data_IF_393799090334
#
_entry.id   IF_393799090334
#
_cell.length_a   1.000
_cell.length_b   1.000
_cell.length_c   1.000
_cell.angle_alpha   90.00
_cell.angle_beta   90.00
_cell.angle_gamma   90.00
#
_symmetry.space_group_name_H-M   'P 1'
#
loop_
_entity.id
_entity.type
_entity.pdbx_description
1 polymer ?
#
# COMPACT_ATOMS: atom_id res chain seq x y z
N UNK A 1 15.89 -30.97 5.92
CA UNK A 1 14.83 -30.05 6.22
C UNK A 1 13.66 -31.30 5.93
N UNK A 2 12.35 -31.27 6.59
CA UNK A 2 11.24 -32.12 5.89
C UNK A 2 10.32 -30.98 5.47
N UNK A 3 9.40 -31.71 4.09
CA UNK A 3 8.52 -30.84 3.41
C UNK A 3 6.97 -31.97 3.79
N UNK A 4 5.98 -31.58 4.40
CA UNK A 4 4.76 -32.10 4.40
C UNK A 4 3.97 -30.93 3.49
N UNK A 5 3.43 -31.61 2.24
CA UNK A 5 2.40 -31.33 1.55
C UNK A 5 0.97 -31.79 1.64
N UNK A 6 -0.16 -31.08 1.91
CA UNK A 6 -1.80 -30.98 1.66
C UNK A 6 -1.66 -30.46 0.02
N UNK A 7 -1.86 -31.97 -0.39
CA UNK A 7 -2.46 -31.23 -2.02
C UNK A 7 -4.21 -31.56 -1.96
N UNK A 8 -4.39 -30.30 -2.83
CA UNK A 8 -5.92 -29.70 -2.42
C UNK A 8 -6.21 -29.10 -4.32
N UNK A 9 -7.01 -30.11 -4.54
CA UNK A 9 -7.56 -29.08 -5.53
C UNK A 9 -7.89 -28.00 -6.03
N UNK A 10 -8.72 -27.23 -4.99
CA UNK A 10 -8.96 -26.06 -5.20
C UNK A 10 -7.75 -24.78 -4.90
N UNK A 11 -6.38 -25.27 -4.47
CA UNK A 11 -5.48 -24.67 -4.99
C UNK A 11 -5.29 -23.94 -6.44
N UNK A 12 -5.27 -22.73 -6.60
CA UNK A 12 -5.29 -22.67 -8.08
C UNK A 12 -3.39 -22.74 -8.26
N UNK A 13 -3.12 -23.17 -9.72
CA UNK A 13 -1.87 -23.75 -10.22
C UNK A 13 -1.05 -21.98 -10.53
N UNK A 14 -0.70 -21.62 -9.68
CA UNK A 14 0.21 -20.21 -10.17
C UNK A 14 1.42 -20.28 -10.58
N UNK A 15 1.93 -19.73 -11.55
CA UNK A 15 3.00 -19.44 -12.34
C UNK A 15 4.11 -18.38 -11.54
N UNK A 16 5.28 -18.41 -11.27
CA UNK A 16 6.43 -18.12 -10.99
C UNK A 16 7.26 -19.09 -10.21
N UNK A 17 7.93 -18.42 -9.29
CA UNK A 17 8.40 -19.52 -8.00
C UNK A 17 7.32 -20.06 -7.26
N UNK A 18 5.93 -20.41 -7.48
CA UNK A 18 5.16 -21.23 -6.58
C UNK A 18 5.13 -22.75 -7.48
N UNK A 19 6.06 -22.38 -8.19
CA UNK A 19 6.65 -23.98 -9.15
C UNK A 19 7.53 -24.51 -9.03
N UNK A 20 7.04 -26.04 -7.73
CA UNK A 20 8.21 -26.73 -7.54
C UNK A 20 7.90 -28.35 -7.98
N UNK A 21 8.78 -28.67 -8.04
CA UNK A 21 9.22 -30.46 -8.50
C UNK A 21 8.57 -31.21 -6.88
N UNK A 22 7.25 -32.45 -7.25
CA UNK A 22 7.38 -33.19 -6.61
C UNK A 22 8.11 -33.63 -5.98
N UNK A 23 9.42 -34.01 -6.53
CA UNK A 23 10.69 -34.52 -5.48
C UNK A 23 11.03 -33.55 -4.34
N UNK A 24 10.38 -33.00 -4.33
CA UNK A 24 10.81 -31.47 -3.23
C UNK A 24 9.82 -31.99 -1.87
N UNK A 25 8.97 -32.87 -2.15
CA UNK A 25 7.72 -33.29 -0.88
C UNK A 25 7.81 -34.28 -0.34
N UNK A 26 8.43 -34.59 1.32
CA UNK A 26 9.19 -36.27 1.70
C UNK A 26 7.58 -36.39 2.12
N UNK A 27 6.37 -35.92 2.52
CA UNK A 27 5.28 -36.40 2.66
C UNK A 27 3.86 -35.30 1.69
N UNK A 28 2.96 -36.07 1.50
CA UNK A 28 1.92 -35.66 1.16
C UNK A 28 0.48 -36.15 1.84
N UNK A 29 -0.64 -35.75 2.01
CA UNK A 29 -1.72 -35.77 2.41
C UNK A 29 -2.74 -35.29 1.09
N UNK A 30 -3.33 -35.76 0.39
CA UNK A 30 -4.69 -35.08 -0.20
C UNK A 30 -5.93 -35.19 0.19
N UNK A 31 -6.84 -33.62 0.35
CA UNK A 31 -7.50 -33.38 0.90
C UNK A 31 -7.90 -32.06 0.67
N UNK A 32 -8.64 -32.03 -0.22
CA UNK A 32 -9.90 -31.12 -0.91
C UNK A 32 -10.68 -30.49 -0.22
N UNK A 33 -10.11 -29.12 0.44
CA UNK A 33 -10.79 -27.88 0.95
C UNK A 33 -11.30 -26.99 0.19
N UNK A 34 -12.55 -26.02 0.33
CA UNK A 34 -12.73 -24.61 0.01
C UNK A 34 -11.24 -23.52 0.70
N UNK A 35 -10.63 -22.94 -0.37
CA UNK A 35 -9.87 -21.97 0.25
C UNK A 35 -10.52 -21.09 0.66
N UNK A 36 -9.95 -20.27 2.29
CA UNK A 36 -10.65 -18.99 2.53
C UNK A 36 -10.68 -18.03 1.52
N UNK A 37 -12.09 -17.10 1.62
CA UNK A 37 -12.50 -16.25 0.56
C UNK A 37 -12.47 -15.28 1.64
N UNK A 38 -12.06 -13.97 1.22
CA UNK A 38 -12.09 -12.85 1.73
C UNK A 38 -12.58 -12.17 0.45
N UNK A 39 -14.10 -11.71 1.24
CA UNK A 39 -15.12 -10.39 0.36
C UNK A 39 -14.88 -8.93 0.11
N UNK A 40 -14.62 -8.31 -0.79
CA UNK A 40 -14.65 -6.76 -0.50
C UNK A 40 -15.70 -6.54 0.22
N UNK A 41 -15.76 -5.70 1.34
CA UNK A 41 -17.11 -5.41 1.46
C UNK A 41 -17.23 -3.70 0.25
N UNK A 42 -18.70 -3.30 0.66
CA UNK A 42 -19.11 -1.61 -0.39
C UNK A 42 -18.28 -0.41 0.19
N UNK A 43 -18.01 0.20 -0.53
CA UNK A 43 -16.46 1.40 -0.69
C UNK A 43 -17.38 2.42 0.43
N UNK A 44 -17.31 2.79 1.40
CA UNK A 44 -17.62 4.30 1.89
C UNK A 44 -17.50 5.25 1.28
N UNK A 45 -18.02 6.48 1.61
CA UNK A 45 -17.49 7.41 1.01
C UNK A 45 -17.01 8.41 1.51
N UNK A 46 -16.04 8.32 2.77
CA UNK A 46 -14.59 8.36 3.07
C UNK A 46 -13.68 8.07 2.04
N UNK A 47 -13.93 6.39 2.11
CA UNK A 47 -12.37 6.01 1.34
C UNK A 47 -12.55 6.08 0.01
N UNK A 48 -13.81 6.46 -0.93
CA UNK A 48 -13.92 6.91 -2.28
C UNK A 48 -13.44 8.49 -2.57
N UNK A 49 -13.45 9.47 -1.09
CA UNK A 49 -12.46 10.80 -1.47
C UNK A 49 -11.23 10.12 -0.98
N UNK A 50 -10.72 9.37 -0.41
CA UNK A 50 -9.47 9.33 -0.58
C UNK A 50 -8.90 8.56 -1.48
N UNK A 51 -9.51 7.31 -2.34
CA UNK A 51 -9.21 7.01 -3.56
C UNK A 51 -9.24 8.21 -4.75
N UNK A 52 -9.70 8.59 -4.73
CA UNK A 52 -9.94 9.74 -5.46
C UNK A 52 -8.39 10.93 -5.78
N UNK A 53 -8.42 10.92 -4.10
CA UNK A 53 -7.12 11.83 -4.14
C UNK A 53 -5.91 11.37 -4.36
N UNK A 54 -5.46 10.01 -4.01
CA UNK A 54 -4.50 8.97 -4.37
C UNK A 54 -4.45 9.01 -5.87
N UNK A 55 -5.24 8.44 -6.69
CA UNK A 55 -5.56 8.68 -7.81
C UNK A 55 -5.15 9.58 -8.76
N UNK A 56 -5.53 10.88 -8.47
CA UNK A 56 -4.66 12.12 -9.06
C UNK A 56 -3.22 11.69 -8.73
N UNK A 57 -2.76 10.75 -8.24
CA UNK A 57 -1.29 10.99 -8.08
C UNK A 57 -0.63 10.16 -8.85
N UNK A 58 -1.87 9.23 -9.52
CA UNK A 58 -1.44 7.95 -10.35
C UNK A 58 -1.15 8.58 -11.83
N UNK A 59 0.26 8.12 -12.71
CA UNK A 59 0.31 8.61 -13.48
C UNK A 59 -0.12 6.99 -14.94
N UNK A 60 -0.23 7.59 -15.87
CA UNK A 60 -0.18 6.38 -17.31
C UNK A 60 1.15 5.76 -17.32
N UNK A 61 1.23 4.24 -17.13
CA UNK A 61 2.30 3.65 -17.38
C UNK A 61 2.64 3.29 -15.83
N UNK A 62 2.67 3.50 -14.81
CA UNK A 62 2.60 3.44 -13.63
C UNK A 62 2.67 2.10 -13.08
N UNK A 63 3.65 1.44 -12.34
CA UNK A 63 3.76 0.34 -11.72
C UNK A 63 3.11 0.42 -10.13
N UNK A 64 1.82 -0.30 -9.64
CA UNK A 64 1.29 -0.30 -8.84
C UNK A 64 1.83 -1.05 -8.01
N UNK A 65 1.77 -0.65 -6.66
CA UNK A 65 2.17 -1.53 -5.26
C UNK A 65 0.77 -1.31 -4.12
N UNK A 66 0.07 -1.85 -4.04
CA UNK A 66 -0.98 -2.04 -3.09
C UNK A 66 -1.45 -3.07 -2.22
N UNK A 67 -2.13 -2.80 -0.55
CA UNK A 67 -2.64 -3.95 -0.62
C UNK A 67 -4.18 -4.37 -0.66
N UNK A 68 -4.83 -5.22 0.41
CA UNK A 68 -6.00 -5.08 0.87
C UNK A 68 -7.20 -4.30 1.43
N UNK A 69 -7.66 -4.62 1.08
CA UNK A 69 -9.13 -3.35 2.08
C UNK A 69 -9.55 -2.22 1.52
N UNK A 70 -10.64 -1.13 1.72
CA UNK A 70 -11.26 -0.58 1.28
C UNK A 70 -10.88 0.73 0.42
N UNK A 71 -9.50 1.14 1.11
CA UNK A 71 -8.52 2.13 0.61
C UNK A 71 -8.03 1.81 -0.74
N UNK A 72 -7.31 0.98 -0.70
CA UNK A 72 -6.49 0.36 -2.39
C UNK A 72 -7.70 -0.02 -2.84
N UNK A 73 -9.11 -0.54 -2.98
CA UNK A 73 -10.28 -1.11 -3.72
C UNK A 73 -10.48 0.56 -4.31
N UNK A 74 -10.90 1.19 -3.66
CA UNK A 74 -10.91 2.72 -3.65
C UNK A 74 -10.17 3.42 -4.76
N UNK A 75 -9.04 3.20 -4.26
CA UNK A 75 -7.91 4.18 -5.48
C UNK A 75 -8.29 3.03 -6.80
N UNK A 76 -8.49 1.58 -6.86
CA UNK A 76 -8.27 1.24 -8.53
C UNK A 76 -9.68 0.94 -8.84
N UNK A 77 -10.87 1.23 -8.07
CA UNK A 77 -12.41 1.92 -8.73
C UNK A 77 -12.32 3.36 -9.55
N UNK A 78 -11.24 4.69 -9.34
CA UNK A 78 -10.72 5.60 -9.76
C UNK A 78 -9.93 5.69 -11.07
N UNK A 79 -9.45 4.50 -11.21
CA UNK A 79 -8.18 4.11 -12.27
C UNK A 79 -8.85 3.67 -13.76
N UNK A 80 -9.66 3.23 -13.56
CA UNK A 80 -10.51 3.25 -14.90
C UNK A 80 -10.30 3.69 -15.86
N UNK A 81 -10.11 5.15 -16.38
CA UNK A 81 -9.27 5.86 -17.37
C UNK A 81 -7.98 6.23 -17.25
N UNK A 82 -7.57 5.46 -16.37
CA UNK A 82 -5.82 5.45 -16.71
C UNK A 82 -5.83 4.20 -18.01
N UNK A 83 -4.32 4.49 -18.32
CA UNK A 83 -3.78 3.58 -19.66
C UNK A 83 -2.19 2.54 -19.16
N UNK A 84 -2.08 1.78 -19.11
CA UNK A 84 -0.69 1.17 -19.48
C UNK A 84 -0.23 1.11 -18.12
N UNK A 85 -1.54 0.25 -17.19
CA UNK A 85 -0.67 -0.19 -16.01
C UNK A 85 0.17 -1.05 -15.22
N UNK A 86 0.73 -1.39 -14.98
CA UNK A 86 1.37 -2.58 -14.21
C UNK A 86 1.67 -2.75 -12.68
N UNK A 87 1.71 -3.99 -12.46
CA UNK A 87 1.37 -4.49 -10.99
C UNK A 87 2.77 -5.03 -10.85
N UNK A 88 3.39 -4.57 -9.62
CA UNK A 88 4.28 -5.12 -8.81
C UNK A 88 4.60 -5.02 -7.50
N UNK A 89 3.44 -5.78 -6.64
CA UNK A 89 3.10 -5.91 -5.20
C UNK A 89 3.85 -6.68 -4.15
N UNK A 90 3.51 -6.84 -2.82
CA UNK A 90 3.45 -7.75 -2.30
C UNK A 90 2.46 -8.44 -2.50
N UNK A 91 1.30 -8.34 -2.48
CA UNK A 91 -0.32 -8.73 -2.60
C UNK A 91 -1.47 -8.05 -3.42
N UNK A 92 -2.30 -9.06 -3.92
CA UNK A 92 -3.19 -8.19 -4.92
C UNK A 92 -4.57 -8.99 -4.03
N UNK A 93 -5.43 -8.15 -4.50
CA UNK A 93 -7.10 -8.75 -4.44
C UNK A 93 -8.24 -8.09 -5.37
N UNK A 94 -9.16 -9.03 -5.46
CA UNK A 94 -10.23 -8.34 -6.50
C UNK A 94 -10.65 -7.24 -6.91
N UNK A 95 -10.28 -6.37 -6.13
CA UNK A 95 -10.56 -5.11 -6.76
C UNK A 95 -9.56 -4.30 -8.54
N UNK A 96 -8.35 -5.46 -8.53
CA UNK A 96 -7.89 -4.84 -10.06
C UNK A 96 -8.24 -6.03 -10.86
N UNK A 97 -9.52 -7.04 -10.48
CA UNK A 97 -9.78 -7.62 -11.99
C UNK A 97 -10.25 -6.71 -13.37
N UNK A 98 -11.32 -5.86 -12.67
CA UNK A 98 -12.38 -4.85 -13.58
C UNK A 98 -10.87 -4.00 -14.08
N UNK A 99 -9.90 -3.60 -14.06
CA UNK A 99 -8.74 -2.76 -14.60
C UNK A 99 -8.27 -3.93 -15.68
N UNK A 100 -7.98 -5.19 -15.33
CA UNK A 100 -7.54 -6.19 -16.32
C UNK A 100 -8.16 -6.45 -17.36
N UNK A 101 -9.75 -6.68 -16.91
CA UNK A 101 -10.62 -6.77 -17.99
C UNK A 101 -10.70 -6.01 -19.16
N UNK A 102 -10.38 -4.45 -18.55
CA UNK A 102 -10.82 -3.46 -19.63
C UNK A 102 -9.69 -3.01 -20.12
N UNK A 103 -8.23 -4.00 -19.89
CA UNK A 103 -7.12 -3.69 -20.48
C UNK A 103 -6.27 -2.23 -20.11
N UNK A 104 -6.86 -1.78 -18.79
CA UNK A 104 -5.97 -0.71 -17.76
C UNK A 104 -4.73 -1.15 -17.73
N UNK A 105 -4.97 -2.39 -16.72
CA UNK A 105 -3.30 -3.05 -16.15
C UNK A 105 -3.51 -3.84 -17.45
N UNK A 106 -2.13 -4.14 -17.91
CA UNK A 106 -1.71 -4.87 -18.69
C UNK A 106 0.09 -5.26 -18.74
N UNK A 107 0.73 -4.32 -17.71
CA UNK A 107 2.46 -4.22 -17.39
C UNK A 107 3.16 -3.85 -18.86
N UNK A 108 2.33 -3.78 -19.90
CA UNK A 108 3.32 -2.90 -20.77
C UNK A 108 4.42 -2.24 -21.13
N UNK A 109 3.81 -1.02 -19.56
CA UNK A 109 5.82 -0.35 -19.42
C UNK A 109 6.31 -0.46 -18.36
N UNK A 110 6.33 -1.97 -17.83
CA UNK A 110 6.74 -2.39 -16.77
C UNK A 110 8.36 -2.55 -17.83
N UNK A 111 9.37 -2.57 -16.44
CA UNK A 111 11.08 -2.70 -17.07
C UNK A 111 11.38 -4.53 -16.69
N UNK A 112 10.85 -4.42 -15.45
CA UNK A 112 11.04 -6.19 -14.89
C UNK A 112 9.84 -6.93 -15.96
N UNK A 113 9.59 -8.23 -15.99
CA UNK A 113 8.33 -9.06 -15.57
C UNK A 113 7.58 -8.54 -16.73
N UNK A 114 7.27 -7.67 -17.38
CA UNK A 114 7.26 -7.39 -18.90
C UNK A 114 5.52 -7.77 -19.16
N UNK A 115 4.61 -7.31 -18.76
CA UNK A 115 3.58 -8.20 -19.16
C UNK A 115 2.86 -9.09 -18.47
N UNK A 116 3.13 -9.07 -17.03
CA UNK A 116 3.24 -9.87 -15.85
C UNK A 116 2.92 -8.68 -14.79
N UNK A 117 1.22 -9.85 -13.40
CA UNK A 117 1.09 -9.09 -12.70
C UNK A 117 1.85 -9.85 -11.96
N UNK A 118 2.86 -8.96 -10.85
CA UNK A 118 3.48 -9.85 -10.32
C UNK A 118 3.54 -9.48 -8.60
N UNK A 119 3.41 -10.61 -7.81
CA UNK A 119 2.99 -10.77 -6.52
C UNK A 119 3.42 -11.79 -5.45
N UNK A 120 3.75 -11.69 -4.41
CA UNK A 120 4.37 -12.79 -3.25
C UNK A 120 3.20 -13.88 -2.54
N UNK A 121 1.80 -13.18 -2.56
CA UNK A 121 0.85 -14.01 -2.02
C UNK A 121 -0.65 -13.25 -2.85
N UNK A 122 -1.29 -13.71 -2.53
CA UNK A 122 -2.57 -13.23 -2.63
C UNK A 122 -3.91 -13.44 -1.53
N UNK A 123 -5.16 -12.50 -1.93
CA UNK A 123 -6.23 -13.03 -1.15
C UNK A 123 -7.12 -12.21 -1.69
N UNK A 124 -8.63 -13.00 -1.51
CA UNK A 124 -9.99 -12.53 -2.08
C UNK A 124 -10.81 -13.66 -2.49
N UNK A 125 -11.56 -13.39 -3.04
CA UNK A 125 -13.13 -14.47 -3.84
C UNK A 125 -12.36 -14.91 -4.32
N UNK A 126 -13.47 -16.29 -4.94
CA UNK A 126 -13.15 -17.70 -5.93
C UNK A 126 -12.96 -17.05 -6.91
N UNK A 127 -13.33 -15.87 -7.61
CA UNK A 127 -13.16 -15.25 -9.05
C UNK A 127 -11.76 -14.57 -9.18
N UNK A 128 -10.87 -14.41 -8.18
CA UNK A 128 -9.72 -14.35 -8.04
C UNK A 128 -8.34 -15.25 -8.15
N UNK A 129 -8.75 -16.81 -7.29
CA UNK A 129 -8.57 -17.64 -7.40
C UNK A 129 -8.66 -18.82 -8.68
N UNK A 130 -9.65 -18.35 -9.69
CA UNK A 130 -9.98 -18.65 -10.87
C UNK A 130 -9.05 -17.73 -11.48
N UNK A 131 -8.82 -16.74 -11.42
CA UNK A 131 -8.57 -15.74 -12.51
C UNK A 131 -6.84 -16.23 -12.56
N UNK A 132 -6.26 -16.51 -11.58
CA UNK A 132 -4.86 -16.94 -11.50
C UNK A 132 -4.52 -18.21 -11.66
N UNK A 133 -5.29 -19.28 -11.82
CA UNK A 133 -5.27 -20.91 -12.29
C UNK A 133 -4.91 -20.52 -13.85
N UNK A 134 -3.93 -21.29 -13.79
CA UNK A 134 -2.63 -21.76 -14.92
C UNK A 134 -3.51 -20.29 -15.74
N UNK A 135 -3.08 -19.13 -15.30
CA UNK A 135 -2.89 -17.66 -16.25
C UNK A 135 -1.47 -17.01 -16.39
N UNK A 136 -0.38 -17.39 -17.28
CA UNK A 136 0.39 -16.96 -17.63
C UNK A 136 0.96 -15.34 -17.49
N UNK A 137 -0.19 -14.75 -17.36
CA UNK A 137 -0.01 -13.15 -17.16
C UNK A 137 0.24 -12.60 -15.59
N UNK A 138 0.35 -14.19 -14.84
CA UNK A 138 0.38 -13.85 -13.37
C UNK A 138 1.63 -14.29 -13.14
N UNK A 139 2.66 -13.93 -12.20
CA UNK A 139 3.97 -14.53 -11.60
C UNK A 139 3.48 -14.25 -10.16
N UNK A 140 3.75 -15.63 -9.74
CA UNK A 140 3.99 -15.66 -7.69
C UNK A 140 4.99 -15.86 -7.86
N UNK A 141 6.18 -14.66 -6.94
CA UNK A 141 7.20 -14.73 -6.22
C UNK A 141 7.40 -14.54 -5.32
N UNK A 142 8.73 -15.43 -5.23
CA UNK A 142 9.40 -15.22 -3.65
C UNK A 142 9.93 -13.50 -3.17
N UNK A 143 9.36 -13.36 -1.81
CA UNK A 143 8.82 -11.95 -1.12
C UNK A 143 9.98 -11.37 -1.64
N UNK A 144 11.47 -12.19 -1.72
CA UNK A 144 12.76 -11.61 -1.91
C UNK A 144 13.35 -10.86 -3.07
N UNK A 145 12.05 -11.35 -4.24
CA UNK A 145 11.87 -10.38 -5.38
C UNK A 145 10.62 -9.35 -5.61
N UNK A 146 9.63 -9.79 -4.49
CA UNK A 146 8.69 -9.03 -4.49
C UNK A 146 9.09 -7.44 -3.80
N UNK A 147 9.59 -7.80 -2.69
CA UNK A 147 10.07 -6.70 -1.88
C UNK A 147 11.36 -6.31 -1.86
N UNK A 148 12.49 -6.52 -2.39
CA UNK A 148 13.58 -6.28 -2.93
C UNK A 148 13.45 -4.90 -3.25
N UNK A 149 13.82 -3.92 -2.22
CA UNK A 149 13.99 -2.53 -2.73
C UNK A 149 14.67 -2.18 -4.30
N UNK A 150 16.03 -3.40 -4.66
CA UNK A 150 16.72 -3.08 -5.92
C UNK A 150 16.14 -3.82 -6.99
N UNK A 151 15.08 -4.60 -6.59
CA UNK A 151 14.41 -4.68 -8.21
C UNK A 151 13.12 -4.36 -7.93
N UNK A 152 11.94 -3.81 -7.10
CA UNK A 152 10.75 -2.74 -6.80
C UNK A 152 11.33 -1.36 -7.80
N UNK A 153 13.02 -0.98 -7.07
CA UNK A 153 13.50 0.49 -8.33
C UNK A 153 13.80 0.14 -9.61
N UNK A 154 13.80 -1.06 -10.00
CA UNK A 154 13.80 -1.51 -11.63
C UNK A 154 12.65 -0.73 -12.38
N UNK A 155 11.56 -0.73 -12.04
CA UNK A 155 10.18 -0.55 -13.00
C UNK A 155 9.90 0.88 -12.47
N UNK A 156 9.77 2.13 -13.39
CA UNK A 156 9.45 3.20 -13.56
C UNK A 156 8.32 3.85 -13.14
N UNK A 157 7.81 4.84 -12.68
CA UNK A 157 6.95 5.37 -11.93
C UNK A 157 6.13 4.05 -11.06
N UNK A 158 7.05 3.40 -9.98
CA UNK A 158 6.49 2.16 -8.93
C UNK A 158 5.65 3.71 -8.05
N UNK A 159 4.23 3.20 -7.80
CA UNK A 159 3.01 4.28 -7.30
C UNK A 159 2.85 3.17 -6.36
N UNK A 160 3.28 3.65 -5.01
CA UNK A 160 3.52 2.29 -3.40
C UNK A 160 2.47 2.74 -2.45
N UNK A 161 1.36 2.09 -2.91
CA UNK A 161 0.07 3.10 -1.42
C UNK A 161 -0.23 2.07 -0.53
N UNK A 162 0.34 2.85 0.53
CA UNK A 162 -0.37 1.91 1.65
C UNK A 162 -0.61 2.45 3.00
N UNK A 163 -1.15 1.91 3.99
CA UNK A 163 -1.77 2.35 4.95
C UNK A 163 -1.24 3.05 6.19
N UNK A 164 -2.30 3.57 6.91
CA UNK A 164 -1.18 3.70 8.50
C UNK A 164 -2.24 4.15 9.63
N UNK A 165 -1.88 3.55 10.75
CA UNK A 165 -2.32 4.26 12.21
C UNK A 165 -2.32 4.97 12.77
N UNK A 166 -1.67 6.31 12.78
CA UNK A 166 -1.32 7.29 12.42
C UNK A 166 0.02 7.90 12.37
N UNK A 167 -0.13 9.48 12.08
CA UNK A 167 1.46 9.99 11.70
C UNK A 167 1.22 11.55 12.70
N UNK A 168 2.84 11.85 12.78
CA UNK A 168 2.55 12.55 13.81
C UNK A 168 3.13 13.35 12.60
N UNK A 169 3.15 15.43 13.40
CA UNK A 169 3.83 16.66 12.77
C UNK A 169 5.31 16.92 11.99
N UNK A 170 6.15 15.26 12.36
CA UNK A 170 6.79 15.42 11.32
C UNK A 170 7.14 14.24 10.67
N UNK A 171 5.81 13.84 10.17
CA UNK A 171 5.77 12.72 9.27
C UNK A 171 6.34 11.42 10.06
N UNK A 172 6.46 10.94 11.06
CA UNK A 172 6.75 9.88 11.40
C UNK A 172 5.16 8.58 10.90
N UNK A 173 5.52 7.49 10.94
CA UNK A 173 4.47 6.66 10.21
C UNK A 173 4.13 5.75 11.20
N UNK A 174 3.33 5.52 12.20
CA UNK A 174 3.44 4.21 12.75
C UNK A 174 1.31 3.60 11.85
N UNK A 175 2.04 2.03 11.83
CA UNK A 175 1.20 1.24 11.31
C UNK A 175 1.13 0.06 11.94
N UNK A 176 1.94 -0.55 12.49
CA UNK A 176 1.73 -1.59 13.25
C UNK A 176 1.33 -2.09 14.70
N UNK A 177 1.17 -1.12 15.26
CA UNK A 177 0.33 -0.47 16.69
C UNK A 177 0.31 0.26 17.08
N UNK A 178 -1.12 0.29 18.81
CA UNK A 178 -0.81 1.32 18.82
C UNK A 178 -0.48 1.42 20.93
N UNK A 179 0.29 2.65 20.25
CA UNK A 179 0.99 2.46 21.53
C UNK A 179 1.99 1.26 21.86
N UNK A 180 2.09 0.71 23.12
CA UNK A 180 2.39 -0.69 22.93
C UNK A 180 1.89 -1.77 22.55
N UNK A 181 0.69 -1.63 22.03
CA UNK A 181 -0.55 -2.82 21.91
C UNK A 181 0.09 -3.54 20.45
N UNK A 182 0.68 -4.40 20.58
CA UNK A 182 0.88 -4.67 18.69
C UNK A 182 -0.58 -4.90 17.93
N UNK A 183 -0.53 -4.89 16.98
CA UNK A 183 -1.29 -4.81 16.09
C UNK A 183 -1.55 -5.35 14.38
N UNK A 184 -0.32 -5.41 14.35
CA UNK A 184 -0.20 -6.16 12.52
C UNK A 184 1.40 -5.93 12.93
N UNK A 185 1.89 -6.40 11.58
CA UNK A 185 3.40 -6.31 11.56
C UNK A 185 4.30 -5.01 10.51
N UNK A 186 5.02 -4.80 10.12
CA UNK A 186 6.09 -4.02 9.74
C UNK A 186 5.42 -4.30 7.91
N UNK A 187 5.53 -5.99 7.83
CA UNK A 187 5.27 -6.06 6.43
C UNK A 187 6.32 -5.51 5.13
N UNK A 188 5.79 -5.74 4.04
CA UNK A 188 6.75 -4.95 3.22
C UNK A 188 6.46 -2.96 3.14
N UNK A 189 5.80 -2.61 4.20
CA UNK A 189 5.17 -1.67 3.90
C UNK A 189 6.94 -0.46 3.63
N UNK A 190 7.78 -0.39 4.45
CA UNK A 190 8.96 -0.09 4.16
C UNK A 190 9.78 -0.34 2.57
N UNK A 191 9.73 -1.36 2.90
CA UNK A 191 10.08 -1.99 1.34
C UNK A 191 9.57 -1.16 -0.04
N UNK A 192 7.96 -1.46 -0.29
CA UNK A 192 7.69 -0.08 -1.26
C UNK A 192 8.24 0.70 -0.90
N UNK A 193 7.63 1.83 -0.23
CA UNK A 193 8.04 3.18 0.31
C UNK A 193 9.37 3.45 -0.08
N UNK A 194 10.30 3.12 -0.15
CA UNK A 194 11.71 2.60 -0.40
C UNK A 194 12.25 2.57 -1.90
N UNK A 195 11.46 1.45 -2.18
CA UNK A 195 11.99 0.91 -3.42
C UNK A 195 10.96 1.51 -4.92
N UNK A 196 9.52 2.49 -4.28
CA UNK A 196 9.38 3.84 -4.95
C UNK A 196 10.47 5.05 -4.97
N UNK A 197 10.14 5.48 -3.89
CA UNK A 197 11.70 6.50 -3.56
C UNK A 197 12.67 6.42 -4.56
N UNK A 198 13.44 5.54 -4.81
CA UNK A 198 14.00 5.24 -5.51
C UNK A 198 13.89 4.94 -6.94
N UNK A 199 12.45 4.53 -7.52
CA UNK A 199 11.92 4.69 -8.93
C UNK A 199 12.24 6.06 -9.37
N UNK A 200 12.56 5.80 -10.67
CA UNK A 200 12.01 6.75 -11.73
C UNK A 200 10.94 7.24 -11.77
N UNK A 201 10.50 8.72 -11.25
CA UNK A 201 9.21 9.30 -10.96
C UNK A 201 8.43 8.71 -10.19
N UNK A 202 8.57 7.76 -9.12
CA UNK A 202 7.83 6.56 -8.28
C UNK A 202 7.22 7.96 -7.12
N UNK A 203 6.11 7.46 -6.70
CA UNK A 203 5.45 7.82 -5.27
C UNK A 203 4.81 6.83 -4.23
N UNK A 204 5.66 7.00 -3.50
CA UNK A 204 5.52 7.06 -1.95
C UNK A 204 4.60 6.94 -1.83
N UNK A 205 3.07 6.13 -1.49
CA UNK A 205 1.85 7.23 -1.09
C UNK A 205 1.66 6.68 0.52
N UNK A 206 1.32 7.47 1.60
CA UNK A 206 0.70 6.93 2.48
C UNK A 206 -0.54 7.19 3.26
N UNK A 207 -1.71 6.26 2.33
CA UNK A 207 -3.13 7.16 2.83
C UNK A 207 -3.97 6.18 3.84
N UNK A 208 -4.81 7.43 4.19
CA UNK A 208 -5.19 6.99 5.81
C UNK A 208 -6.51 8.42 5.87
N UNK A 209 -7.33 7.45 6.51
CA UNK A 209 -8.43 8.55 7.30
C UNK A 209 -7.93 9.21 8.06
N UNK A 210 -8.12 10.68 8.11
CA UNK A 210 -7.92 11.98 9.22
C UNK A 210 -8.51 11.28 10.65
N UNK A 211 -9.13 10.66 11.23
CA UNK A 211 -10.08 10.30 12.20
C UNK A 211 -10.46 8.77 12.30
N UNK A 212 -10.63 8.16 13.10
CA UNK A 212 -11.25 6.42 13.50
C UNK A 212 -12.76 6.96 13.41
N UNK A 213 -13.61 6.01 13.57
CA UNK A 213 -14.92 5.72 13.28
C UNK A 213 -15.28 6.66 14.84
N UNK A 214 -14.55 6.12 15.76
CA UNK A 214 -14.73 7.47 17.13
C UNK A 214 -14.72 9.18 16.90
N UNK A 215 -14.38 9.49 15.86
CA UNK A 215 -13.61 10.58 15.37
C UNK A 215 -12.21 11.14 16.22
N UNK A 216 -11.29 10.30 16.48
CA UNK A 216 -10.13 10.54 17.37
C UNK A 216 -8.94 10.64 16.13
N UNK A 217 -8.79 11.56 16.01
CA UNK A 217 -7.63 12.09 15.08
C UNK A 217 -6.16 11.32 14.90
N UNK A 218 -6.48 10.46 14.01
CA UNK A 218 -5.22 9.87 13.31
C UNK A 218 -3.98 10.82 13.13
N UNK A 219 -4.16 12.01 13.09
CA UNK A 219 -3.10 12.78 12.66
C UNK A 219 -2.78 13.38 14.19
N UNK A 220 -1.51 13.16 14.97
CA UNK A 220 -1.05 13.68 15.85
C UNK A 220 0.22 14.21 16.24
N UNK A 221 0.18 14.93 17.46
CA UNK A 221 1.29 16.01 17.76
C UNK A 221 2.61 15.37 18.03
N UNK A 222 2.55 13.93 18.32
CA UNK A 222 3.59 13.20 18.37
C UNK A 222 3.08 12.03 18.50
N UNK A 223 3.56 10.59 17.79
CA UNK A 223 2.98 9.37 18.22
C UNK A 223 2.36 8.63 19.80
N UNK A 224 1.82 7.91 19.89
CA UNK A 224 1.47 7.55 21.23
C UNK A 224 3.01 6.57 21.80
N UNK A 225 3.21 6.71 23.16
CA UNK A 225 3.99 6.47 23.61
C UNK A 225 4.46 4.46 23.42
N UNK A 226 5.38 4.30 23.04
CA UNK A 226 5.35 3.09 22.80
C UNK A 226 5.25 2.20 20.78
N UNK A 227 4.77 3.59 20.30
CA UNK A 227 4.29 3.10 19.17
C UNK A 227 5.59 2.79 18.56
N UNK A 228 5.07 1.34 17.39
CA UNK A 228 6.23 1.40 16.55
C UNK A 228 5.97 2.31 15.16
N UNK A 229 7.53 3.02 14.97
CA UNK A 229 7.68 3.92 13.48
C UNK A 229 7.77 2.85 12.56
N UNK A 230 7.40 2.65 11.67
CA UNK A 230 7.18 1.61 10.74
C UNK A 230 8.07 2.63 9.55
N UNK A 231 7.20 3.54 9.03
CA UNK A 231 7.94 4.45 8.27
C UNK A 231 8.55 5.78 8.74
N UNK A 232 9.53 5.89 8.76
CA UNK A 232 10.46 7.05 9.44
C UNK A 232 10.05 8.24 8.88
N UNK A 233 10.19 9.27 9.17
CA UNK A 233 10.21 10.57 8.99
C UNK A 233 10.88 11.08 7.51
N UNK A 234 12.11 10.18 7.31
CA UNK A 234 13.07 10.69 5.96
C UNK A 234 12.44 9.94 4.86
N UNK A 235 11.57 8.63 5.00
CA UNK A 235 11.02 7.72 4.55
C UNK A 235 9.44 8.35 3.64
N UNK A 236 8.98 9.55 4.50
CA UNK A 236 7.59 9.80 3.80
C UNK A 236 7.84 11.02 2.80
N UNK A 237 6.66 10.43 2.03
CA UNK A 237 6.63 11.95 0.49
C UNK A 237 5.48 11.64 0.82
N UNK A 238 4.79 10.84 -0.10
CA UNK A 238 2.89 11.81 0.20
C UNK A 238 2.19 11.53 1.19
N UNK A 239 1.65 12.10 1.91
CA UNK A 239 0.07 11.85 2.78
C UNK A 239 -1.20 12.03 1.94
N UNK A 240 -1.97 11.44 2.52
CA UNK A 240 -3.42 11.12 1.67
C UNK A 240 -3.94 11.12 2.55
N UNK A 241 -5.07 11.80 2.76
CA UNK A 241 -7.15 11.54 3.60
C UNK A 241 -7.72 11.99 2.62
N UNK A 242 -8.98 12.12 3.54
CA UNK A 242 -10.23 12.42 2.68
C UNK A 242 -9.81 14.18 2.27
N UNK A 243 -9.08 14.67 2.94
CA UNK A 243 -8.58 15.97 2.88
C UNK A 243 -8.14 16.58 2.31
N UNK A 244 -7.49 15.68 1.29
CA UNK A 244 -6.27 15.96 0.07
C UNK A 244 -5.46 15.13 -0.05
N UNK A 245 -4.36 15.41 -0.39
CA UNK A 245 -2.82 15.49 -0.90
C UNK A 245 -1.92 15.84 -0.36
N UNK A 246 -0.88 15.69 0.25
CA UNK A 246 0.28 16.92 0.62
C UNK A 246 1.70 15.99 0.49
N UNK A 247 2.56 16.34 0.05
CA UNK A 247 4.45 15.72 -0.38
C UNK A 247 5.23 16.89 0.64
N UNK A 248 5.64 15.68 1.37
CA UNK A 248 6.48 16.21 2.61
C UNK A 248 7.77 15.68 2.25
N UNK A 249 8.45 15.84 0.77
CA UNK A 249 9.97 15.29 0.68
C UNK A 249 10.41 16.41 0.58
N UNK A 250 11.37 16.33 1.08
CA UNK A 250 12.66 17.63 0.92
C UNK A 250 11.75 19.18 1.84
N UNK A 251 11.05 18.99 2.60
CA UNK A 251 10.55 19.51 3.56
C UNK A 251 11.18 19.64 5.13
N UNK A 252 11.10 20.68 5.67
CA UNK A 252 11.70 20.98 6.87
C UNK A 252 10.44 20.79 8.12
N UNK A 253 11.17 20.86 9.52
CA UNK A 253 10.03 19.95 10.17
C UNK A 253 8.41 21.02 10.06
N UNK A 254 9.03 22.21 10.22
CA UNK A 254 7.98 23.14 10.16
C UNK A 254 6.84 23.08 9.12
N UNK A 255 7.38 23.23 7.92
CA UNK A 255 6.87 23.11 6.36
C UNK A 255 5.85 21.71 6.75
N UNK A 256 6.24 20.27 7.28
CA UNK A 256 5.62 19.27 7.11
C UNK A 256 4.47 19.51 8.33
N UNK A 257 4.86 19.97 9.27
CA UNK A 257 3.54 20.33 10.06
C UNK A 257 2.70 20.75 9.30
N UNK A 258 3.17 22.11 8.78
CA UNK A 258 2.17 22.95 8.32
C UNK A 258 1.08 22.25 6.84
N UNK A 259 1.68 21.25 6.65
CA UNK A 259 1.36 20.24 5.09
C UNK A 259 0.07 19.35 5.72
N UNK A 260 0.93 18.73 7.05
CA UNK A 260 0.03 17.71 7.55
C UNK A 260 -1.00 18.27 8.15
N UNK A 261 -1.33 19.59 8.80
CA UNK A 261 -2.10 19.64 8.96
C UNK A 261 -3.27 20.18 7.85
N UNK A 262 -3.01 20.83 6.96
CA UNK A 262 -3.91 21.27 5.52
C UNK A 262 -4.80 19.96 5.52
N UNK A 263 -4.29 18.56 5.53
CA UNK A 263 -5.14 17.27 5.44
C UNK A 263 -5.67 16.53 6.65
N UNK A 264 -5.51 17.30 7.97
CA UNK A 264 -6.58 16.91 8.86
C UNK A 264 -7.88 17.18 8.84
N UNK A 265 -8.95 16.51 9.75
CA UNK A 265 -9.95 16.80 9.93
C UNK A 265 -9.91 17.94 10.67
N UNK A 266 -11.16 18.84 10.23
CA UNK A 266 -11.30 20.54 10.58
C UNK A 266 -11.27 20.42 12.16
N UNK A 267 -11.68 19.87 13.40
CA UNK A 267 -11.80 19.84 13.90
C UNK A 267 -10.57 19.59 14.83
N UNK A 268 -9.26 19.25 14.37
CA UNK A 268 -8.28 18.54 15.04
C UNK A 268 -7.24 19.57 14.87
N UNK A 269 -7.85 20.51 13.85
CA UNK A 269 -6.52 21.50 12.66
C UNK A 269 -5.64 22.56 14.20
N UNK A 270 -7.06 22.93 15.07
CA UNK A 270 -7.01 24.36 16.24
C UNK A 270 -5.09 23.44 16.88
N UNK A 271 -5.77 22.32 17.53
CA UNK A 271 -4.85 21.54 18.55
C UNK A 271 -3.29 21.33 17.70
N UNK A 272 -3.87 20.74 16.39
CA UNK A 272 -2.26 19.95 16.00
C UNK A 272 -1.52 21.82 15.23
N UNK A 273 -2.49 23.04 15.14
CA UNK A 273 -1.73 24.05 14.92
C UNK A 273 -0.73 24.32 16.39
N UNK A 274 -1.57 24.81 17.26
CA UNK A 274 -1.05 24.94 18.50
C UNK A 274 0.37 24.08 18.82
N UNK A 275 0.00 22.84 18.77
CA UNK A 275 0.97 22.18 19.16
C UNK A 275 2.59 21.94 17.99
N UNK A 276 2.39 22.48 16.87
CA UNK A 276 2.86 22.77 16.28
C UNK A 276 3.77 23.83 16.54
N UNK A 277 3.23 24.86 17.18
CA UNK A 277 3.74 26.43 17.33
C UNK A 277 4.68 26.14 18.82
N UNK A 278 4.08 25.34 20.09
CA UNK A 278 4.68 25.14 21.01
C UNK A 278 5.53 24.12 20.95
N UNK A 279 6.01 23.24 19.71
CA UNK A 279 7.29 22.29 19.62
C UNK A 279 8.06 23.05 18.72
N UNK A 280 7.75 24.20 18.13
CA UNK A 280 8.82 24.48 17.15
C UNK A 280 8.90 26.01 17.24
N UNK A 281 8.03 27.10 18.44
CA UNK A 281 8.26 28.34 18.69
C UNK A 281 7.26 29.33 17.49
N UNK A 282 7.94 30.37 17.95
CA UNK A 282 7.75 31.74 17.27
C UNK A 282 7.60 31.66 15.34
N UNK A 283 8.92 31.36 15.19
CA UNK A 283 9.24 30.87 13.58
C UNK A 283 8.72 29.88 13.06
N UNK A 284 7.90 28.86 13.61
CA UNK A 284 6.90 28.19 12.86
C UNK A 284 5.76 28.87 11.95
N UNK A 285 5.01 30.72 12.56
CA UNK A 285 4.40 31.31 11.44
C UNK A 285 5.24 31.77 10.76
N UNK A 286 6.74 32.59 11.16
CA UNK A 286 7.47 33.36 10.73
C UNK A 286 8.51 32.35 9.56
N UNK A 287 8.68 30.86 8.85
CA UNK A 287 8.75 30.82 7.75
C UNK A 287 7.97 31.35 6.42
N UNK A 288 8.52 31.99 5.70
CA UNK A 288 7.86 32.70 4.71
C UNK A 288 8.66 31.84 3.90
N UNK A 289 7.68 32.17 2.35
CA UNK A 289 7.43 31.11 1.54
C UNK A 289 8.81 31.42 0.62
#
# INVERSE_FOLDING_TARGET
HTVIAQVNKNVPRAFGDAMFPASMIDYFVEHDESLYIHNNSALSDLEKKIGYNVAQLVEDGACLQMGIGGIPNAVLAELGNHKNLGVHTEMFSDGILPLVEKGVVNGSQKQIDKGKMVASFLMGSQALYDFIDDNPMVAMMDVAHTNGIHVIRKNKKVTAINSALSVDLTGQVCADSIGTTHYSGVGGQIDFIRGASHSEGGKPIIAMPSVTSKGVSKITPTLMEGAGVVTTRANMHWLVTEYGAVNLYGKTLQERARQIIKVAHPDHREMLDRAAFERFGSHYYFVSK
#
